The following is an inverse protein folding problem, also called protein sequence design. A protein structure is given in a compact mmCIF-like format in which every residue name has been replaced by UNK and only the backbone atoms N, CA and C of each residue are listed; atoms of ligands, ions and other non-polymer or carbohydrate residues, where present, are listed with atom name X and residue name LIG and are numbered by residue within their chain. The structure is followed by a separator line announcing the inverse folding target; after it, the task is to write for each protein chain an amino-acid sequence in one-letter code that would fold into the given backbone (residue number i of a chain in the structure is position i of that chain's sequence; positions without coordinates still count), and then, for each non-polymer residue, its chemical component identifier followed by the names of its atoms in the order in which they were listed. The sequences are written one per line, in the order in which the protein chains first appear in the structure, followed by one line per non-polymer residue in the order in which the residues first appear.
data_IF_858546054378
#
_entry.id   IF_858546054378
#
_cell.length_a   1.000
_cell.length_b   1.000
_cell.length_c   1.000
_cell.angle_alpha   90.00
_cell.angle_beta   90.00
_cell.angle_gamma   90.00
#
_symmetry.space_group_name_H-M   'P 1'
#
loop_
_entity.id
_entity.type
_entity.pdbx_description
1 polymer ?
#
# COMPACT_ATOMS: atom_id res chain seq x y z
N UNK A 1 -2.85 13.96 -10.63
CA UNK A 1 -3.38 12.48 -9.02
C UNK A 1 -2.36 12.01 -8.96
N UNK A 2 -1.88 11.42 -10.43
CA UNK A 2 -1.12 9.72 -10.75
C UNK A 2 0.15 10.19 -9.59
N UNK A 3 1.03 11.34 -9.85
CA UNK A 3 2.25 11.51 -9.49
C UNK A 3 1.98 11.55 -7.99
N UNK A 4 1.01 12.03 -7.10
CA UNK A 4 1.10 11.95 -5.99
C UNK A 4 1.11 10.24 -5.50
N UNK A 5 0.40 9.62 -5.61
CA UNK A 5 0.61 8.15 -5.08
C UNK A 5 1.90 7.46 -5.28
N UNK A 6 2.43 7.97 -6.19
CA UNK A 6 4.16 7.12 -6.51
C UNK A 6 4.80 8.12 -5.55
N UNK A 7 4.90 9.05 -5.28
CA UNK A 7 5.41 9.82 -4.27
C UNK A 7 5.26 9.60 -2.97
N UNK A 8 4.44 8.64 -2.68
CA UNK A 8 3.89 8.08 -0.97
C UNK A 8 4.77 7.01 -1.40
N UNK A 9 4.25 6.36 -1.88
CA UNK A 9 4.36 4.81 -2.02
C UNK A 9 6.54 5.11 -2.27
N UNK A 10 6.99 5.87 -2.88
CA UNK A 10 8.56 5.92 -2.94
C UNK A 10 9.01 5.97 -1.51
N UNK A 11 8.08 7.61 -0.85
CA UNK A 11 8.72 7.66 0.98
C UNK A 11 8.53 6.66 1.32
N UNK A 12 7.00 5.55 1.91
CA UNK A 12 6.98 4.64 2.44
C UNK A 12 8.03 3.62 2.26
N UNK A 13 8.85 2.90 1.16
CA UNK A 13 9.59 2.23 0.51
C UNK A 13 10.85 2.69 1.33
N UNK A 14 11.58 3.88 0.80
CA UNK A 14 12.49 4.35 1.42
C UNK A 14 12.79 4.34 2.97
N UNK A 15 11.56 4.70 3.77
CA UNK A 15 11.52 4.48 5.08
C UNK A 15 11.57 2.96 5.46
N UNK A 16 10.74 2.25 4.81
CA UNK A 16 11.04 0.84 5.39
C UNK A 16 12.03 0.00 4.99
N UNK A 17 13.29 0.18 4.03
CA UNK A 17 14.68 0.05 3.73
C UNK A 17 15.33 0.91 4.84
N UNK A 18 15.33 2.08 5.61
CA UNK A 18 16.15 2.58 6.31
C UNK A 18 15.61 1.60 7.65
N UNK A 19 14.52 1.34 8.26
CA UNK A 19 14.08 0.43 9.49
C UNK A 19 14.39 -1.15 9.32
N UNK A 20 14.46 -1.52 8.00
CA UNK A 20 14.81 -2.81 7.60
C UNK A 20 16.16 -3.05 7.87
N UNK A 21 16.53 -2.11 7.70
CA UNK A 21 18.48 -2.33 7.42
C UNK A 21 19.56 -1.49 8.75
N UNK A 22 18.57 -0.94 9.07
CA UNK A 22 18.62 -0.78 11.14
C UNK A 22 18.50 -1.99 12.02
N UNK A 23 17.56 -3.18 11.54
CA UNK A 23 17.52 -4.27 12.39
C UNK A 23 18.10 -5.42 12.08
N UNK A 24 18.25 -5.28 10.56
CA UNK A 24 19.02 -6.51 9.62
C UNK A 24 20.11 -6.78 9.75
N UNK A 25 21.20 -5.40 9.44
CA UNK A 25 22.28 -5.24 9.15
C UNK A 25 23.05 -5.85 10.57
N UNK A 26 24.19 -6.62 9.69
CA UNK A 26 24.41 -7.21 8.70
C UNK A 26 23.78 -8.56 7.97
N UNK A 27 23.03 -9.41 8.62
CA UNK A 27 22.72 -10.32 8.09
C UNK A 27 22.07 -10.03 6.79
N UNK A 28 21.28 -9.08 6.16
CA UNK A 28 20.38 -8.80 5.64
C UNK A 28 20.53 -7.58 5.10
N UNK A 29 21.01 -6.59 3.66
CA UNK A 29 20.64 -5.32 3.67
C UNK A 29 19.86 -5.35 2.22
N UNK A 30 19.21 -4.58 2.44
CA UNK A 30 17.81 -4.14 1.47
C UNK A 30 18.43 -2.73 0.50
N UNK A 31 18.25 -2.79 -0.71
CA UNK A 31 18.67 -1.63 -1.37
C UNK A 31 17.38 -1.36 -2.75
N UNK A 32 16.94 0.38 -2.75
CA UNK A 32 15.74 -0.22 -3.65
C UNK A 32 16.81 0.32 -5.10
N UNK A 33 16.30 -0.48 -6.37
CA UNK A 33 16.93 -0.81 -7.42
C UNK A 33 15.92 0.13 -8.26
N UNK A 34 14.37 0.59 -8.24
CA UNK A 34 13.72 1.03 -8.71
C UNK A 34 12.03 0.72 -8.32
N UNK A 35 11.53 1.79 -8.43
CA UNK A 35 10.04 2.17 -8.13
C UNK A 35 9.61 2.52 -9.54
N UNK A 36 8.54 1.55 -9.46
CA UNK A 36 7.22 1.87 -10.39
C UNK A 36 6.01 2.00 -10.14
N UNK A 37 4.47 2.43 -10.54
CA UNK A 37 3.79 2.50 -9.90
C UNK A 37 2.95 1.60 -9.12
N UNK A 38 3.10 0.62 -9.85
CA UNK A 38 2.29 -0.89 -8.94
C UNK A 38 3.46 -2.01 -8.55
N UNK A 39 4.41 -1.45 -8.80
CA UNK A 39 5.41 -2.56 -8.99
C UNK A 39 6.99 -1.52 -8.32
N UNK A 40 7.97 -2.26 -6.78
CA UNK A 40 9.18 -1.76 -6.80
C UNK A 40 10.22 -3.13 -6.96
N UNK A 41 11.40 -2.96 -7.11
CA UNK A 41 12.10 -3.67 -7.19
C UNK A 41 13.38 -3.54 -6.18
N UNK A 42 13.66 -4.31 -5.25
CA UNK A 42 14.56 -4.26 -4.15
C UNK A 42 15.30 -5.53 -4.23
N UNK A 43 17.21 -5.08 -4.14
CA UNK A 43 17.84 -6.00 -3.76
C UNK A 43 18.18 -5.75 -2.86
N UNK A 44 18.43 -7.62 -2.12
CA UNK A 44 18.51 -8.02 -0.43
C UNK A 44 20.06 -8.61 -1.17
N UNK A 45 20.89 -8.29 -0.11
CA UNK A 45 22.01 -9.14 -0.30
C UNK A 45 22.85 -9.08 1.30
N UNK A 46 23.32 -9.74 1.47
CA UNK A 46 23.34 -10.86 2.79
C UNK A 46 24.31 -12.46 2.84
N UNK A 47 24.83 -12.38 4.02
CA UNK A 47 25.96 -13.99 3.39
C UNK A 47 25.11 -15.03 3.49
N UNK A 48 23.69 -14.95 2.76
CA UNK A 48 22.80 -15.71 2.32
C UNK A 48 23.16 -17.36 1.53
N UNK A 49 22.90 -18.27 2.65
CA UNK A 49 22.87 -19.45 1.60
C UNK A 49 21.69 -20.12 0.74
N UNK A 50 22.28 -20.96 -0.69
CA UNK A 50 20.84 -20.99 -0.97
C UNK A 50 20.26 -21.63 -0.35
N UNK A 51 20.32 -22.39 1.09
CA UNK A 51 19.60 -23.70 1.30
C UNK A 51 18.95 -22.70 2.50
N UNK A 52 18.90 -21.13 2.60
CA UNK A 52 18.83 -21.09 3.70
C UNK A 52 17.38 -20.26 4.13
N UNK A 53 16.17 -20.42 3.30
CA UNK A 53 15.08 -20.36 3.80
C UNK A 53 14.97 -18.19 3.34
N UNK A 54 15.80 -17.81 2.44
CA UNK A 54 16.15 -16.33 2.40
C UNK A 54 14.61 -15.83 2.02
N UNK A 55 13.59 -16.42 1.63
CA UNK A 55 12.05 -16.19 1.37
C UNK A 55 11.57 -15.18 2.72
N UNK A 56 12.47 -15.96 3.86
CA UNK A 56 11.76 -14.80 5.50
C UNK A 56 11.83 -13.51 5.12
N UNK A 57 13.10 -13.36 4.82
CA UNK A 57 13.84 -12.45 4.72
C UNK A 57 13.11 -11.27 3.63
N UNK A 58 12.32 -11.88 2.81
CA UNK A 58 11.42 -10.70 1.55
C UNK A 58 10.04 -10.95 2.01
N UNK A 59 9.36 -11.85 3.12
CA UNK A 59 8.29 -11.34 3.92
C UNK A 59 8.37 -10.69 5.32
N UNK A 60 9.57 -10.50 5.82
CA UNK A 60 9.81 -9.69 7.21
C UNK A 60 9.85 -7.88 6.56
N UNK A 61 10.23 -8.30 5.15
CA UNK A 61 10.10 -6.49 4.94
C UNK A 61 8.97 -5.88 4.33
N UNK A 62 7.75 -7.28 3.84
CA UNK A 62 6.44 -6.73 3.89
C UNK A 62 5.89 -6.28 5.23
N UNK A 63 6.58 -7.11 6.43
CA UNK A 63 5.35 -6.25 7.98
C UNK A 63 6.25 -5.08 7.70
N UNK A 64 7.18 -5.27 7.68
CA UNK A 64 8.00 -3.42 7.92
C UNK A 64 7.37 -2.35 6.90
N UNK A 65 6.89 -2.51 5.95
CA UNK A 65 5.88 -2.14 5.21
C UNK A 65 5.44 -1.46 5.38
N UNK A 66 4.01 -2.50 5.71
CA UNK A 66 2.93 -2.63 6.21
C UNK A 66 2.77 -1.92 7.43
N UNK A 67 3.50 -2.15 8.43
CA UNK A 67 3.73 -1.52 9.67
C UNK A 67 3.95 0.30 9.80
N UNK A 68 4.74 0.81 8.53
CA UNK A 68 5.04 2.12 7.94
C UNK A 68 3.79 2.67 7.95
N UNK A 69 3.19 1.87 6.47
CA UNK A 69 2.14 2.24 5.81
C UNK A 69 0.85 1.24 5.57
N UNK A 70 -0.38 1.29 6.26
CA UNK A 70 -1.47 0.86 6.15
C UNK A 70 -2.53 0.75 4.89
N UNK A 71 -1.71 1.89 4.07
CA UNK A 71 -2.43 1.77 2.38
C UNK A 71 -2.43 1.32 1.68
N UNK A 72 -1.32 0.59 1.48
CA UNK A 72 -1.21 -0.40 0.38
C UNK A 72 -0.74 -2.23 0.76
N UNK A 73 -1.17 -2.62 0.11
CA UNK A 73 -0.31 -4.51 0.86
C UNK A 73 0.35 -4.48 -0.31
N UNK A 74 1.69 -5.28 -0.61
CA UNK A 74 2.82 -5.88 -0.80
C UNK A 74 2.67 -7.07 -1.20
N UNK A 75 3.01 -8.07 -2.33
CA UNK A 75 3.07 -9.32 -2.20
C UNK A 75 4.39 -9.49 -3.00
N UNK A 76 5.25 -10.51 -2.80
CA UNK A 76 6.32 -11.02 -3.88
C UNK A 76 5.40 -11.42 -5.17
N UNK A 77 6.09 -11.02 -5.96
CA UNK A 77 5.58 -11.46 -7.71
C UNK A 77 6.91 -12.84 -8.01
N UNK A 78 7.92 -12.13 -7.62
CA UNK A 78 9.59 -12.81 -8.85
C UNK A 78 10.16 -12.35 -7.84
N UNK A 79 11.25 -13.65 -7.30
CA UNK A 79 12.39 -13.55 -6.64
C UNK A 79 13.27 -13.77 -8.12
N UNK A 80 15.04 -13.03 -8.25
CA UNK A 80 15.72 -13.16 -8.97
C UNK A 80 17.23 -13.33 -8.34
N UNK A 81 18.20 -14.30 -8.59
CA UNK A 81 19.30 -14.43 -8.00
C UNK A 81 20.49 -13.19 -8.56
N UNK A 82 21.06 -12.06 -8.38
CA UNK A 82 21.65 -11.04 -9.02
C UNK A 82 22.94 -11.53 -8.88
N UNK A 83 23.58 -12.40 -8.07
CA UNK A 83 24.59 -12.73 -7.90
C UNK A 83 24.96 -13.79 -6.53
N UNK A 84 26.25 -14.17 -6.38
CA UNK A 84 26.62 -15.02 -5.49
C UNK A 84 25.53 -14.58 -4.19
N UNK A 85 25.86 -13.86 -3.52
CA UNK A 85 25.19 -13.82 -2.07
C UNK A 85 23.95 -12.65 -2.40
N UNK A 86 23.50 -12.09 -3.44
CA UNK A 86 22.40 -11.24 -3.59
C UNK A 86 21.04 -11.83 -4.35
N UNK A 87 19.82 -11.12 -3.92
CA UNK A 87 18.92 -11.52 -4.63
C UNK A 87 17.98 -10.20 -4.78
N UNK A 88 17.58 -10.21 -5.88
CA UNK A 88 16.26 -8.97 -6.97
C UNK A 88 14.81 -9.63 -6.71
N UNK A 89 14.06 -8.67 -5.62
CA UNK A 89 12.74 -9.48 -5.31
C UNK A 89 12.34 -8.34 -5.94
N UNK A 90 11.06 -8.69 -6.89
CA UNK A 90 10.18 -7.48 -7.33
C UNK A 90 8.93 -7.95 -6.63
N UNK A 91 8.25 -6.53 -6.15
CA UNK A 91 6.91 -6.49 -5.25
C UNK A 91 5.39 -6.05 -6.22
N UNK A 92 4.68 -6.47 -5.93
CA UNK A 92 3.47 -6.14 -6.41
C UNK A 92 2.66 -5.11 -5.37
N UNK A 93 2.44 -4.14 -6.05
CA UNK A 93 1.78 -3.16 -4.97
C UNK A 93 0.45 -3.74 -5.56
N UNK A 94 -0.42 -3.78 -4.87
CA UNK A 94 -1.95 -3.62 -4.32
C UNK A 94 -2.56 -2.44 -3.25
N UNK A 95 -2.48 -1.61 -3.51
CA UNK A 95 -3.42 -0.88 -2.89
C UNK A 95 -4.65 -1.16 -2.25
N UNK A 96 -4.68 -1.95 -1.04
CA UNK A 96 -5.98 -2.16 -0.34
C UNK A 96 -6.82 -1.27 -0.78
N UNK A 97 -6.42 0.11 -0.79
CA UNK A 97 -7.63 1.17 -1.49
C UNK A 97 -8.22 0.78 -3.03
N UNK A 98 -7.65 0.20 -3.91
CA UNK A 98 -7.63 -0.41 -4.75
C UNK A 98 -9.26 -0.63 -5.22
N UNK A 99 -9.32 -1.29 -4.97
CA UNK A 99 -10.94 -1.93 -4.93
C UNK A 99 -11.94 -1.08 -4.42
N UNK A 100 -11.29 -0.70 -2.82
CA UNK A 100 -12.42 0.33 -2.23
C UNK A 100 -12.41 1.86 -2.59
N UNK A 101 -11.76 2.25 -3.80
CA UNK A 101 -11.64 3.53 -4.18
C UNK A 101 -12.70 3.45 -5.47
N UNK A 102 -12.74 2.44 -6.28
CA UNK A 102 -13.57 1.70 -7.32
C UNK A 102 -15.09 1.75 -6.55
N UNK A 103 -15.49 1.31 -5.53
CA UNK A 103 -16.43 0.62 -4.83
C UNK A 103 -16.83 1.75 -3.67
N UNK A 104 -16.04 2.26 -3.23
CA UNK A 104 -15.86 4.12 -2.14
C UNK A 104 -16.51 4.96 -3.46
N UNK A 105 -16.14 4.78 -4.37
CA UNK A 105 -16.49 6.18 -5.44
C UNK A 105 -17.95 5.78 -5.91
N UNK A 106 -17.90 4.92 -6.26
CA UNK A 106 -19.62 4.18 -6.89
C UNK A 106 -20.70 4.21 -5.55
N UNK A 107 -20.23 4.02 -4.22
CA UNK A 107 -20.86 3.87 -2.97
C UNK A 107 -21.27 5.77 -2.93
N UNK A 108 -20.17 6.18 -3.04
CA UNK A 108 -20.19 7.55 -2.64
C UNK A 108 -20.51 8.28 -3.61
N UNK A 109 -20.61 8.26 -4.42
CA UNK A 109 -21.63 8.54 -5.55
C UNK A 109 -23.21 8.51 -5.24
N UNK A 110 -23.38 6.98 -5.03
CA UNK A 110 -24.72 6.73 -4.70
C UNK A 110 -25.36 7.86 -3.64
N UNK A 111 -24.55 7.98 -2.19
CA UNK A 111 -24.67 8.03 -0.97
C UNK A 111 -25.23 9.54 -1.57
N UNK A 112 -24.59 10.44 -2.10
CA UNK A 112 -24.69 11.84 -2.87
C UNK A 112 -25.68 11.66 -3.72
N UNK A 113 -26.11 11.10 -4.03
CA UNK A 113 -27.35 10.84 -5.06
C UNK A 113 -28.82 10.45 -3.94
N UNK A 114 -28.71 9.85 -3.14
CA UNK A 114 -29.82 9.84 -2.12
C UNK A 114 -29.58 10.75 -1.47
N UNK A 115 -28.41 11.64 -0.92
CA UNK A 115 -28.73 13.45 -0.60
C UNK A 115 -29.22 14.42 -1.61
N UNK A 116 -29.38 14.03 -2.68
CA UNK A 116 -29.68 14.62 -3.47
C UNK A 116 -28.89 15.65 -4.40
N UNK A 117 -27.37 15.59 -4.28
CA UNK A 117 -26.65 16.64 -4.17
C UNK A 117 -25.60 15.76 -5.42
N UNK A 118 -24.83 16.58 -6.33
CA UNK A 118 -23.93 16.44 -7.06
C UNK A 118 -22.70 15.86 -6.94
N UNK A 119 -21.82 15.11 -7.42
CA UNK A 119 -20.01 15.29 -7.36
C UNK A 119 -19.66 16.13 -7.87
N UNK A 120 -20.40 16.90 -8.70
CA UNK A 120 -19.03 18.46 -8.97
C UNK A 120 -19.65 19.53 -7.86
N UNK A 121 -20.96 19.52 -7.20
CA UNK A 121 -21.07 20.18 -5.86
C UNK A 121 -20.26 19.89 -5.04
N UNK A 122 -20.48 18.90 -4.63
CA UNK A 122 -19.21 17.90 -3.61
C UNK A 122 -17.76 18.70 -4.07
N UNK A 123 -16.90 19.07 -4.85
CA UNK A 123 -16.00 19.22 -5.51
C UNK A 123 -15.39 20.46 -5.16
N UNK A 124 -17.19 21.11 -5.66
CA UNK A 124 -17.00 22.81 -5.68
C UNK A 124 -17.15 23.42 -4.26
N UNK A 125 -17.56 22.29 -3.35
CA UNK A 125 -17.65 22.86 -1.60
C UNK A 125 -16.32 23.27 -0.96
N UNK A 126 -16.42 24.00 0.36
CA UNK A 126 -15.31 23.94 0.98
C UNK A 126 -14.89 23.13 1.70
N UNK A 127 -13.52 23.05 2.59
CA UNK A 127 -12.98 21.70 2.81
C UNK A 127 -14.09 21.25 4.39
N UNK A 128 -14.87 22.21 5.21
CA UNK A 128 -15.45 21.72 5.73
C UNK A 128 -16.80 20.98 5.77
N UNK A 129 -16.96 21.43 4.75
CA UNK A 129 -18.18 20.68 4.09
C UNK A 129 -17.80 19.35 3.48
N UNK A 130 -17.17 19.46 2.76
CA UNK A 130 -16.07 17.75 2.28
C UNK A 130 -16.05 16.95 3.58
N UNK A 131 -15.64 17.71 4.81
CA UNK A 131 -15.00 16.89 6.03
C UNK A 131 -16.65 15.94 6.69
N UNK A 132 -17.54 17.13 6.76
CA UNK A 132 -19.04 16.80 7.02
C UNK A 132 -19.66 15.79 6.23
N UNK A 133 -19.58 15.47 4.74
CA UNK A 133 -20.12 15.17 3.77
C UNK A 133 -19.47 13.53 3.89
N UNK A 134 -18.17 13.40 4.10
CA UNK A 134 -17.43 12.31 4.45
C UNK A 134 -17.54 11.44 5.76
N UNK A 135 -18.12 12.21 6.87
CA UNK A 135 -18.47 11.62 7.83
C UNK A 135 -19.48 11.00 7.91
N UNK A 136 -20.67 11.89 7.08
CA UNK A 136 -21.99 11.33 6.81
C UNK A 136 -21.97 9.77 5.92
N UNK A 137 -20.75 9.60 5.20
CA UNK A 137 -20.91 8.66 4.10
C UNK A 137 -20.19 7.07 4.60
N UNK A 138 -19.20 8.03 5.89
CA UNK A 138 -18.77 6.33 6.70
C UNK A 138 -19.98 6.30 8.03
N UNK A 139 -20.50 7.24 8.15
CA UNK A 139 -21.77 6.64 9.30
C UNK A 139 -23.31 5.74 8.20
N UNK A 140 -23.05 6.13 6.88
CA UNK A 140 -24.27 5.46 5.96
C UNK A 140 -23.51 4.14 5.82
N UNK A 141 -21.99 3.80 5.63
CA UNK A 141 -21.71 2.92 5.27
C UNK A 141 -21.66 1.76 6.06
N UNK A 142 -21.64 2.28 7.41
CA UNK A 142 -21.73 1.66 8.35
C UNK A 142 -22.91 1.02 8.91
N UNK A 143 -24.38 1.59 8.64
CA UNK A 143 -25.34 1.38 8.46
C UNK A 143 -25.85 0.38 7.85
N UNK A 144 -24.69 0.10 6.39
CA UNK A 144 -25.49 -0.70 5.34
C UNK A 144 -24.58 -2.18 5.73
N UNK A 145 -23.34 -2.12 6.56
CA UNK A 145 -23.11 -3.29 6.45
C UNK A 145 -24.01 -4.22 7.23
N UNK A 146 -24.45 -5.44 6.25
CA UNK A 146 -25.16 -6.54 6.80
C UNK A 146 -24.97 -6.89 8.22
N UNK A 147 -26.21 -6.94 8.91
CA UNK A 147 -25.86 -7.79 10.01
C UNK A 147 -25.34 -8.96 9.92
N UNK A 148 -24.67 -9.61 10.14
CA UNK A 148 -24.19 -11.05 9.96
C UNK A 148 -25.26 -11.75 11.00
N UNK A 149 -25.82 -12.29 10.46
CA UNK A 149 -27.21 -13.15 11.21
C UNK A 149 -25.61 -14.09 11.70
N UNK A 150 -26.17 -14.12 12.99
CA UNK A 150 -25.57 -15.48 13.72
C UNK A 150 -26.24 -16.87 13.50
#
# INVERSE_FOLDING_TARGET
MKDIVSAHLNDSVLRAIEVYNRYRSPEATAKLVGIQKDCFIIEFKGPFCESCGVNDYFEDFIYELENISEDFSVEVKATEPAGPQSFRVQYSVKDRFSVANIEEEALFREFLRDRGLSFSEYLASNACTKDVIMFHFRTWLFERKPETKK
#
